data_IF_669251751717
#
_entry.id   IF_669251751717
#
_cell.length_a   1.000
_cell.length_b   1.000
_cell.length_c   1.000
_cell.angle_alpha   90.00
_cell.angle_beta   90.00
_cell.angle_gamma   90.00
#
_symmetry.space_group_name_H-M   'P 1'
#
loop_
_entity.id
_entity.type
_entity.pdbx_description
1 polymer ?
#
# COMPACT_ATOMS: atom_id res chain seq x y z
N UNK A 1 5.54 6.77 -1.42
CA UNK A 1 6.33 7.79 -2.18
C UNK A 1 7.20 8.51 -0.93
N UNK A 2 8.32 9.07 -0.82
CA UNK A 2 9.32 8.69 0.17
C UNK A 2 9.63 10.47 0.27
N UNK A 3 8.90 11.25 -0.95
CA UNK A 3 8.37 12.80 -0.70
C UNK A 3 7.32 13.18 -0.27
N UNK A 4 6.39 12.34 0.53
CA UNK A 4 5.36 12.35 1.12
C UNK A 4 5.61 12.69 2.66
N UNK A 5 7.12 11.68 2.66
CA UNK A 5 6.92 11.43 4.48
C UNK A 5 7.88 12.44 4.87
N UNK A 6 6.60 13.13 5.89
CA UNK A 6 7.05 14.65 6.49
C UNK A 6 7.37 13.93 7.89
N UNK A 7 8.67 14.10 8.68
CA UNK A 7 8.80 14.06 10.08
C UNK A 7 7.75 15.21 11.07
N UNK A 8 7.31 16.25 10.06
CA UNK A 8 6.36 17.06 11.37
C UNK A 8 5.03 16.68 11.29
N UNK A 9 4.89 15.91 9.88
CA UNK A 9 3.43 14.96 9.73
C UNK A 9 3.75 14.20 10.73
N UNK A 10 4.21 13.85 11.35
CA UNK A 10 3.87 12.63 12.51
C UNK A 10 3.39 12.89 13.35
N UNK A 11 2.94 11.90 14.12
CA UNK A 11 2.50 12.06 15.80
C UNK A 11 3.33 12.76 17.08
N UNK A 12 3.21 13.70 17.57
CA UNK A 12 3.97 14.21 18.66
C UNK A 12 3.81 13.31 19.51
N UNK A 13 4.91 13.14 20.21
CA UNK A 13 5.41 12.71 21.34
C UNK A 13 4.85 11.66 22.19
N UNK A 14 4.42 10.93 22.42
CA UNK A 14 3.25 10.49 23.67
C UNK A 14 2.18 10.30 23.52
N UNK A 15 1.42 10.75 22.12
CA UNK A 15 -0.16 10.53 21.69
C UNK A 15 0.20 10.00 21.03
N UNK A 16 -1.62 9.35 20.77
CA UNK A 16 -1.88 7.40 19.92
C UNK A 16 -1.64 6.66 20.19
N UNK A 17 -0.85 6.39 21.12
CA UNK A 17 -0.20 5.27 21.66
C UNK A 17 -1.33 3.94 21.51
N UNK A 18 -1.97 4.28 22.55
CA UNK A 18 -3.11 3.12 21.93
C UNK A 18 -3.44 2.48 20.58
N UNK A 19 -3.76 3.52 19.73
CA UNK A 19 -3.99 2.88 18.58
C UNK A 19 -2.76 3.02 17.70
N UNK A 20 -1.63 3.43 18.15
CA UNK A 20 -0.15 2.94 17.60
C UNK A 20 0.27 1.76 17.67
N UNK A 21 -0.11 1.13 19.04
CA UNK A 21 0.28 0.40 19.58
C UNK A 21 -0.07 -1.10 18.90
N UNK A 22 -1.42 -0.99 19.00
CA UNK A 22 -2.66 -1.87 18.33
C UNK A 22 -2.86 -2.07 16.90
N UNK A 23 -2.08 -1.02 16.43
CA UNK A 23 -1.59 -1.11 14.79
C UNK A 23 -0.63 -2.34 14.75
N UNK A 24 0.48 -1.98 15.45
CA UNK A 24 2.23 -2.84 15.71
C UNK A 24 1.78 -4.25 16.07
N UNK A 25 0.80 -4.30 16.46
CA UNK A 25 0.21 -5.80 17.24
C UNK A 25 -0.09 -6.50 16.11
N UNK A 26 -1.09 -5.84 15.18
CA UNK A 26 -1.98 -6.06 14.43
C UNK A 26 -1.22 -6.50 12.94
N UNK A 27 0.19 -5.73 12.83
CA UNK A 27 1.27 -5.80 11.94
C UNK A 27 2.19 -6.58 12.29
N UNK A 28 2.52 -7.05 13.30
CA UNK A 28 3.77 -7.71 13.78
C UNK A 28 2.88 -9.38 14.05
N UNK A 29 1.82 -9.39 13.84
CA UNK A 29 1.32 -10.78 14.07
C UNK A 29 1.22 -11.81 12.59
N UNK A 30 1.98 -12.80 12.47
CA UNK A 30 1.74 -13.63 11.06
C UNK A 30 0.77 -14.20 11.26
N UNK A 31 -0.50 -14.17 12.74
CA UNK A 31 -1.19 -15.15 12.11
C UNK A 31 -2.75 -14.50 12.49
N UNK A 32 -2.32 -13.01 12.48
CA UNK A 32 -3.55 -12.07 12.42
C UNK A 32 -4.51 -12.58 11.42
N UNK A 33 -6.16 -12.51 11.85
CA UNK A 33 -7.24 -13.31 10.48
C UNK A 33 -7.47 -12.20 10.19
N UNK A 34 -7.15 -11.52 10.33
CA UNK A 34 -7.47 -9.86 9.37
C UNK A 34 -6.37 -9.55 8.30
N UNK A 35 -6.42 -9.43 7.17
CA UNK A 35 -5.71 -8.62 6.11
C UNK A 35 -5.66 -7.36 5.86
N UNK A 36 -6.72 -7.06 6.32
CA UNK A 36 -6.78 -5.31 5.92
C UNK A 36 -7.25 -4.63 7.79
N UNK A 37 -6.43 -3.81 7.85
CA UNK A 37 -6.66 -2.79 8.91
C UNK A 37 -7.20 -1.30 8.24
N UNK A 38 -8.57 -1.46 9.41
CA UNK A 38 -9.04 0.33 8.99
C UNK A 38 -9.22 0.95 10.02
N UNK A 39 -8.32 2.14 9.73
CA UNK A 39 -8.33 3.31 10.40
C UNK A 39 -9.10 4.39 10.54
N UNK A 40 -10.21 4.87 11.26
CA UNK A 40 -11.30 5.07 10.54
C UNK A 40 -11.62 6.39 12.03
N UNK A 41 -12.34 7.58 11.27
CA UNK A 41 -12.49 9.03 12.69
C UNK A 41 -12.71 10.19 11.85
N UNK A 42 -13.13 11.15 12.46
CA UNK A 42 -13.50 12.28 12.12
C UNK A 42 -12.57 13.14 11.70
N UNK A 43 -12.79 13.89 10.53
CA UNK A 43 -12.25 15.12 10.04
C UNK A 43 -10.78 15.55 10.80
N UNK A 44 -9.97 16.09 10.24
CA UNK A 44 -8.39 16.66 11.53
C UNK A 44 -8.54 15.98 12.57
N UNK A 45 -8.79 14.38 13.00
CA UNK A 45 -7.97 13.74 14.16
C UNK A 45 -6.98 13.03 13.64
N UNK A 46 -6.43 13.69 12.67
CA UNK A 46 -4.71 12.82 12.91
C UNK A 46 -4.63 11.00 12.34
N UNK A 47 -5.58 10.78 11.79
CA UNK A 47 -5.03 9.80 11.12
C UNK A 47 -4.19 9.66 10.15
N UNK A 48 -3.84 9.91 9.02
CA UNK A 48 -3.16 10.88 8.51
C UNK A 48 -1.23 10.90 9.26
N UNK A 49 -1.52 11.61 10.20
CA UNK A 49 -0.02 11.11 11.29
C UNK A 49 -0.20 10.22 12.14
N UNK A 50 -0.65 9.61 12.24
CA UNK A 50 -1.03 7.65 13.01
C UNK A 50 0.40 6.93 11.50
N UNK A 51 -0.90 7.27 10.30
CA UNK A 51 -0.38 6.37 8.89
C UNK A 51 1.28 6.97 8.92
N UNK A 52 1.76 7.77 8.42
CA UNK A 52 2.81 8.17 8.80
C UNK A 52 4.28 7.83 9.71
N UNK A 53 3.56 8.01 11.11
CA UNK A 53 4.24 7.63 12.13
C UNK A 53 4.74 5.64 12.08
N UNK A 54 3.33 5.10 11.45
CA UNK A 54 3.86 3.59 11.40
C UNK A 54 4.51 3.35 10.58
N UNK A 55 4.34 4.66 9.03
CA UNK A 55 5.55 4.47 7.91
C UNK A 55 6.34 4.36 8.89
N UNK A 56 7.17 5.33 9.38
CA UNK A 56 8.48 5.91 9.50
C UNK A 56 9.29 4.97 10.96
N UNK A 57 7.93 4.69 11.65
CA UNK A 57 8.61 3.52 12.86
C UNK A 57 9.10 2.05 11.86
N UNK A 58 8.79 1.71 11.13
CA UNK A 58 9.32 0.55 10.09
C UNK A 58 10.15 0.38 8.82
N UNK A 59 11.21 -0.68 8.92
CA UNK A 59 12.18 -0.61 7.91
C UNK A 59 10.99 -0.92 6.94
N UNK A 60 12.09 -0.87 5.57
CA UNK A 60 11.53 -1.15 4.13
C UNK A 60 11.29 -2.86 4.36
N UNK A 61 11.95 -3.20 5.17
CA UNK A 61 11.60 -4.58 5.44
C UNK A 61 10.37 -5.46 5.82
N UNK A 62 9.46 -3.89 5.88
CA UNK A 62 7.85 -3.97 6.42
C UNK A 62 7.39 -3.57 5.94
N UNK A 63 7.91 -2.32 5.96
CA UNK A 63 6.39 -1.66 4.30
C UNK A 63 7.31 -1.67 3.55
N UNK A 64 6.41 -2.49 2.62
CA UNK A 64 6.74 -2.67 0.92
C UNK A 64 6.36 -1.36 -0.04
N UNK A 65 5.41 -1.09 0.65
CA UNK A 65 4.89 0.11 0.04
C UNK A 65 3.67 1.18 0.92
N UNK A 66 3.95 2.63 0.15
CA UNK A 66 2.94 3.24 0.46
C UNK A 66 2.37 4.50 -0.28
N UNK A 67 1.27 4.90 -0.27
CA UNK A 67 0.40 5.69 -0.89
C UNK A 67 -0.33 6.61 0.01
N UNK A 68 0.22 7.56 -0.34
CA UNK A 68 -1.02 9.26 0.61
C UNK A 68 -1.42 9.82 -0.51
N UNK A 69 -2.48 9.93 -0.40
CA UNK A 69 -3.64 10.35 -1.37
C UNK A 69 -3.14 11.98 -0.85
N UNK A 70 -3.32 12.94 -1.70
CA UNK A 70 -3.57 14.70 -1.35
C UNK A 70 -4.09 15.68 -1.92
N UNK A 71 -5.46 15.68 -1.53
CA UNK A 71 -6.28 16.61 -2.87
C UNK A 71 -5.80 17.28 -3.58
N UNK A 72 -5.01 18.45 -3.06
CA UNK A 72 -4.21 19.32 -3.71
C UNK A 72 -2.66 19.14 -4.59
N UNK A 73 -2.73 18.49 -4.59
CA UNK A 73 -1.36 17.55 -5.54
C UNK A 73 -1.95 16.46 -6.52
N UNK A 74 -1.86 17.35 -7.85
CA UNK A 74 -2.08 16.66 -9.22
C UNK A 74 -1.71 15.39 -9.19
N UNK A 75 -0.34 14.90 -8.89
CA UNK A 75 0.38 13.31 -8.70
C UNK A 75 -0.37 12.57 -8.00
N UNK A 76 -0.52 12.81 -6.63
CA UNK A 76 -1.38 11.85 -5.40
C UNK A 76 -2.52 12.07 -5.37
N UNK A 77 -3.47 13.43 -5.77
CA UNK A 77 -5.04 12.78 -6.27
C UNK A 77 -5.23 11.82 -7.59
N UNK A 78 -4.14 11.76 -8.39
CA UNK A 78 -4.20 10.59 -9.63
C UNK A 78 -3.60 9.52 -8.91
N UNK A 79 -4.84 8.53 -9.46
CA UNK A 79 -5.79 7.50 -9.00
C UNK A 79 -4.92 6.13 -9.87
N UNK A 80 -4.96 6.65 -11.12
CA UNK A 80 -3.90 5.79 -12.35
C UNK A 80 -2.73 5.21 -11.58
N UNK A 81 -2.38 6.45 -10.71
CA UNK A 81 -0.71 6.19 -9.80
C UNK A 81 -0.67 5.22 -8.87
N UNK A 82 -1.95 4.84 -8.22
CA UNK A 82 -1.85 4.08 -6.99
C UNK A 82 -1.53 3.00 -7.26
N UNK A 83 -1.88 2.37 -8.52
CA UNK A 83 -1.59 1.00 -8.28
C UNK A 83 0.16 0.45 -8.87
N UNK A 84 0.64 1.71 -9.88
CA UNK A 84 1.94 1.51 -10.61
C UNK A 84 3.00 2.26 -9.41
N UNK A 85 2.41 2.96 -8.48
CA UNK A 85 3.90 3.47 -7.54
C UNK A 85 3.73 2.07 -6.63
N UNK A 86 2.96 1.38 -5.58
CA UNK A 86 2.77 0.62 -5.21
C UNK A 86 3.59 -0.38 -5.55
N UNK A 87 3.48 -1.04 -7.19
CA UNK A 87 3.86 -2.00 -7.44
C UNK A 87 5.73 -1.82 -7.44
N UNK A 88 5.53 -0.38 -7.87
CA UNK A 88 7.23 -0.30 -8.17
C UNK A 88 8.08 0.27 -6.58
N UNK A 89 7.00 0.27 -5.92
CA UNK A 89 7.82 0.22 -4.47
C UNK A 89 7.78 -1.02 -4.04
N UNK A 90 6.79 -1.97 -4.25
CA UNK A 90 7.30 -3.40 -3.98
C UNK A 90 8.38 -4.04 -4.80
N UNK A 91 8.21 -3.51 -6.23
CA UNK A 91 9.71 -4.05 -6.89
C UNK A 91 11.03 -4.01 -6.27
N UNK A 92 11.05 -3.10 -5.56
CA UNK A 92 12.24 -2.50 -5.30
C UNK A 92 12.75 -2.58 -3.62
N UNK A 93 11.91 -3.26 -3.42
CA UNK A 93 11.92 -3.94 -1.66
C UNK A 93 11.92 -5.03 -2.04
N UNK A 94 11.37 -5.59 -2.75
CA UNK A 94 11.55 -7.53 -3.53
C UNK A 94 12.35 -7.88 -4.41
N UNK A 95 13.30 -8.60 -4.08
CA UNK A 95 14.30 -8.52 -5.76
C UNK A 95 13.38 -9.32 -6.42
N UNK A 96 12.83 -10.10 -6.25
CA UNK A 96 11.78 -11.66 -7.04
C UNK A 96 10.60 -10.88 -7.44
N UNK A 97 10.23 -10.02 -6.68
CA UNK A 97 8.60 -9.02 -7.41
C UNK A 97 9.03 -8.08 -8.25
N UNK A 98 10.03 -8.08 -8.30
CA UNK A 98 10.68 -6.88 -9.63
C UNK A 98 11.02 -7.32 -10.82
N UNK A 99 11.45 -8.96 -10.72
CA UNK A 99 11.55 -9.39 -11.98
C UNK A 99 10.15 -10.19 -12.89
N UNK A 100 9.10 -10.35 -12.13
CA UNK A 100 8.18 -11.00 -12.12
C UNK A 100 7.18 -9.63 -12.74
N UNK A 101 7.34 -8.24 -11.97
CA UNK A 101 6.45 -7.35 -12.65
C UNK A 101 7.35 -7.10 -13.71
N UNK A 102 8.57 -6.75 -13.66
CA UNK A 102 9.53 -6.80 -15.74
C UNK A 102 8.88 -7.40 -16.30
N UNK A 103 8.63 -9.06 -16.12
CA UNK A 103 7.85 -9.81 -16.82
C UNK A 103 6.59 -9.63 -17.45
N UNK A 104 5.90 -9.42 -16.44
CA UNK A 104 4.49 -9.14 -16.39
C UNK A 104 4.43 -7.49 -17.82
N UNK A 105 5.12 -6.12 -17.54
CA UNK A 105 5.18 -5.44 -18.96
C UNK A 105 6.03 -5.70 -19.91
N UNK A 106 7.10 -6.77 -20.38
CA UNK A 106 7.44 -7.11 -21.11
C UNK A 106 6.68 -7.68 -21.81
N UNK A 107 5.88 -8.54 -21.22
CA UNK A 107 4.35 -9.29 -22.01
C UNK A 107 3.51 -8.92 -22.09
N UNK A 108 3.29 -7.73 -22.08
CA UNK A 108 2.33 -7.01 -21.68
C UNK A 108 2.43 -5.59 -21.73
N UNK A 109 2.80 -4.95 -22.84
CA UNK A 109 3.31 -3.09 -22.83
C UNK A 109 2.31 -2.29 -22.46
N UNK A 110 1.02 -2.77 -22.89
CA UNK A 110 -0.08 -1.63 -22.52
C UNK A 110 -0.78 -1.47 -21.42
N UNK A 111 -0.11 -2.82 -19.99
CA UNK A 111 -0.80 -2.71 -18.80
C UNK A 111 -0.97 -1.23 -17.73
N UNK A 112 -0.04 -0.48 -18.21
CA UNK A 112 -0.06 1.40 -18.02
C UNK A 112 -1.44 1.38 -18.42
N UNK A 113 -2.01 1.52 -19.58
CA UNK A 113 -3.38 2.51 -19.99
C UNK A 113 -4.34 1.26 -20.08
N UNK A 114 -4.61 0.20 -19.46
CA UNK A 114 -5.59 -0.50 -18.83
C UNK A 114 -6.44 -0.09 -17.81
N UNK A 115 -7.64 -0.87 -17.98
CA UNK A 115 -8.32 -0.67 -16.62
C UNK A 115 -7.44 -1.00 -14.98
N UNK A 116 -8.10 0.14 -14.30
CA UNK A 116 -7.22 0.00 -12.48
C UNK A 116 -7.08 -1.48 -12.18
N UNK A 117 -8.29 -2.09 -12.14
CA UNK A 117 -8.33 -3.77 -12.11
C UNK A 117 -7.37 -4.57 -12.84
N UNK A 118 -7.35 -4.33 -13.87
CA UNK A 118 -6.13 -4.66 -14.65
C UNK A 118 -4.71 -4.82 -14.00
N UNK A 119 -4.42 -3.19 -13.96
CA UNK A 119 -3.17 -3.25 -13.40
C UNK A 119 -3.10 -3.60 -12.26
N UNK A 120 -3.60 -3.39 -11.11
CA UNK A 120 -3.88 -4.37 -9.78
C UNK A 120 -3.51 -5.98 -9.81
N UNK A 121 -3.98 -6.49 -10.84
CA UNK A 121 -3.91 -7.66 -10.82
C UNK A 121 -2.72 -7.73 -11.60
N UNK A 122 -2.15 -7.28 -12.52
CA UNK A 122 -0.87 -8.11 -13.41
C UNK A 122 0.30 -7.42 -12.40
N UNK A 123 0.33 -6.23 -11.98
CA UNK A 123 1.41 -5.83 -11.57
C UNK A 123 1.44 -5.99 -9.54
N UNK A 124 0.50 -6.67 -9.39
CA UNK A 124 0.59 -6.75 -7.95
C UNK A 124 -0.33 -8.31 -7.65
N UNK A 125 -1.29 -8.52 -7.79
CA UNK A 125 -1.51 -10.25 -7.93
C UNK A 125 -1.05 -11.24 -7.72
N UNK A 126 -0.61 -11.14 -9.42
CA UNK A 126 -0.03 -12.27 -10.41
C UNK A 126 1.45 -12.30 -9.78
N UNK A 127 1.76 -11.31 -9.64
CA UNK A 127 3.74 -11.31 -9.23
C UNK A 127 3.60 -12.63 -7.21
N UNK A 128 2.89 -11.58 -6.78
CA UNK A 128 2.66 -12.66 -5.79
C UNK A 128 2.22 -14.11 -5.67
N UNK A 129 1.22 -14.21 -5.95
CA UNK A 129 0.62 -15.58 -6.52
C UNK A 129 1.66 -16.25 -7.35
N UNK A 130 2.79 -16.28 -8.48
CA UNK A 130 3.44 -16.94 -8.63
C UNK A 130 4.83 -17.03 -7.77
N UNK A 131 5.27 -16.55 -6.65
CA UNK A 131 5.54 -16.57 -5.61
C UNK A 131 5.29 -17.79 -4.49
N UNK A 132 3.81 -17.52 -4.48
CA UNK A 132 3.43 -18.39 -3.27
C UNK A 132 3.10 -19.94 -3.32
N UNK A 133 3.07 -20.20 -5.42
CA UNK A 133 3.41 -21.44 -5.96
C UNK A 133 4.57 -22.28 -6.43
N UNK A 134 5.99 -21.35 -5.77
CA UNK A 134 7.06 -21.79 -6.06
C UNK A 134 7.26 -22.68 -4.92
N UNK A 135 8.02 -23.60 -5.07
CA UNK A 135 8.58 -24.92 -3.96
C UNK A 135 9.58 -24.31 -3.49
N UNK A 136 10.49 -23.90 -4.23
CA UNK A 136 12.02 -23.42 -3.87
C UNK A 136 12.39 -22.35 -3.54
N UNK A 137 11.24 -20.88 -3.20
CA UNK A 137 11.52 -19.83 -2.86
C UNK A 137 12.24 -19.71 -0.80
N UNK A 138 12.53 -19.02 -0.85
CA UNK A 138 12.99 -18.55 0.78
C UNK A 138 11.49 -17.97 0.85
N UNK A 139 11.21 -18.11 2.19
CA UNK A 139 9.68 -17.32 2.76
C UNK A 139 9.77 -15.35 2.59
N UNK A 140 9.28 -15.28 1.68
CA UNK A 140 8.74 -13.74 1.68
C UNK A 140 8.64 -13.39 3.24
N UNK A 141 9.07 -12.33 3.66
CA UNK A 141 8.56 -11.59 5.00
C UNK A 141 7.77 -10.94 4.81
N UNK A 142 6.38 -11.31 5.74
CA UNK A 142 5.10 -10.44 5.12
C UNK A 142 5.01 -8.71 4.93
N UNK A 143 4.81 -8.04 4.06
CA UNK A 143 4.95 -6.88 4.29
C UNK A 143 3.15 -5.92 4.21
N UNK A 144 3.65 -4.81 4.85
CA UNK A 144 2.61 -4.33 4.69
C UNK A 144 2.53 -2.89 3.85
N UNK A 145 1.20 -3.12 2.97
CA UNK A 145 1.46 -1.60 2.28
C UNK A 145 0.05 -0.61 3.13
N UNK A 146 0.71 0.60 2.96
CA UNK A 146 -0.45 2.12 3.71
C UNK A 146 -0.90 2.62 2.38
N UNK A 147 -2.34 2.71 2.73
CA UNK A 147 -3.09 4.02 2.05
C UNK A 147 -3.67 4.47 2.42
N UNK A 148 -3.65 6.07 2.74
CA UNK A 148 -4.18 7.19 3.44
C UNK A 148 -4.89 7.56 2.99
N UNK A 149 -5.37 8.38 3.04
CA UNK A 149 -6.24 9.68 2.43
C UNK A 149 -7.48 8.83 1.35
N UNK A 150 -8.01 8.41 1.03
CA UNK A 150 -8.73 7.71 -0.04
C UNK A 150 -9.79 8.58 -0.28
N UNK A 151 -10.31 8.88 0.89
CA UNK A 151 -11.55 10.18 0.53
C UNK A 151 -11.05 11.40 -0.12
N UNK A 152 -9.68 11.53 0.07
CA UNK A 152 -9.11 13.05 -0.80
C UNK A 152 -8.90 12.73 -1.98
N UNK A 153 -9.44 11.26 -2.65
CA UNK A 153 -9.65 11.17 -4.21
C UNK A 153 -10.66 12.03 -4.37
N UNK A 154 -10.80 12.56 -5.71
CA UNK A 154 -12.12 13.52 -5.95
C UNK A 154 -13.15 12.82 -6.73
N UNK A 155 -12.94 11.05 -6.86
CA UNK A 155 -14.52 10.75 -7.49
C UNK A 155 -14.77 9.55 -6.89
N UNK A 156 -16.09 9.40 -5.99
CA UNK A 156 -16.26 8.47 -5.00
C UNK A 156 -16.68 7.06 -5.70
N UNK A 157 -16.95 7.11 -6.62
CA UNK A 157 -16.80 5.53 -7.47
C UNK A 157 -15.93 4.98 -7.65
N UNK A 158 -14.94 5.75 -7.72
CA UNK A 158 -13.40 5.20 -8.21
C UNK A 158 -12.81 4.72 -6.38
N UNK A 159 -13.38 5.97 -5.42
CA UNK A 159 -13.26 4.75 -3.79
C UNK A 159 -13.51 3.82 -3.58
N UNK A 160 -14.81 3.53 -4.43
CA UNK A 160 -15.83 2.27 -3.94
C UNK A 160 -15.25 1.47 -4.74
N UNK A 161 -14.66 1.62 -5.84
CA UNK A 161 -13.58 0.97 -7.19
C UNK A 161 -12.61 0.18 -6.40
N UNK A 162 -11.64 1.00 -5.95
CA UNK A 162 -10.47 0.34 -5.25
C UNK A 162 -10.63 0.08 -3.76
N UNK A 163 -11.77 0.00 -3.25
CA UNK A 163 -11.97 -0.56 -2.26
C UNK A 163 -12.33 -2.10 -2.79
N UNK A 164 -13.45 -2.22 -3.21
CA UNK A 164 -13.62 -3.57 -4.26
C UNK A 164 -12.13 -3.87 -4.79
N UNK A 165 -11.80 -3.72 -4.96
CA UNK A 165 -10.29 -4.35 -5.53
C UNK A 165 -9.77 -4.65 -4.54
N UNK A 166 -9.40 -4.45 -3.66
CA UNK A 166 -8.13 -4.25 -2.39
C UNK A 166 -9.24 -5.69 -1.47
N UNK A 167 -10.21 -5.16 -1.51
CA UNK A 167 -11.37 -6.25 -0.85
C UNK A 167 -11.80 -7.81 -1.38
N UNK A 168 -11.44 -7.76 -2.83
CA UNK A 168 -11.58 -8.85 -2.99
C UNK A 168 -10.27 -9.96 -3.21
N UNK A 169 -9.09 -8.98 -2.89
CA UNK A 169 -7.42 -9.42 -2.87
C UNK A 169 -7.44 -10.01 -2.09
N UNK A 170 -8.17 -10.09 -0.63
CA UNK A 170 -7.37 -10.12 0.68
C UNK A 170 -8.33 -11.24 1.56
#
# INVERSE_FOLDING_TARGET
DSSAQDPERCCHPGTRKKVLDKMRTWMDDPNAPERVCWLHGPAGVGKSAIAQTISYSYGRDKIGATFFFFRSDPIRNDENRLFPTLAWQLASSIPIVKDLIAFSLEEYPDIPRKAIEIRFDQLIVQPFLAISGSESTTPISMRVIIIDGLDECSDAKLQERILKIIGNAV
#
